data_IF_477369618961
#
_entry.id   IF_477369618961
#
_cell.length_a   1.000
_cell.length_b   1.000
_cell.length_c   1.000
_cell.angle_alpha   90.00
_cell.angle_beta   90.00
_cell.angle_gamma   90.00
#
_symmetry.space_group_name_H-M   'P 1'
#
loop_
_entity.id
_entity.type
_entity.pdbx_description
1 polymer ?
#
# COMPACT_ATOMS: atom_id res chain seq x y z
N UNK A 1 -14.16 0.65 11.13
CA UNK A 1 -15.36 1.12 10.52
C UNK A 1 -16.42 0.83 10.84
N UNK A 2 -18.03 1.01 11.17
CA UNK A 2 -18.96 0.32 11.03
C UNK A 2 -19.81 0.60 10.35
N UNK A 3 -20.40 0.33 9.60
CA UNK A 3 -21.68 0.41 9.09
C UNK A 3 -22.85 0.09 9.65
N UNK A 4 -23.63 1.09 9.85
CA UNK A 4 -25.21 0.69 11.14
C UNK A 4 -26.24 1.27 9.89
N UNK A 5 -27.32 0.29 10.36
CA UNK A 5 -28.81 0.55 9.81
C UNK A 5 -29.75 0.26 10.96
N UNK A 6 -30.96 1.18 11.00
CA UNK A 6 -32.08 1.46 12.02
C UNK A 6 -33.10 -0.26 11.34
N UNK A 7 -33.51 -0.31 12.58
CA UNK A 7 -34.13 -1.76 12.38
C UNK A 7 -35.74 -1.14 12.69
N UNK A 8 -36.68 -1.35 12.00
CA UNK A 8 -37.81 -0.58 12.34
C UNK A 8 -38.98 -2.02 12.21
N UNK A 9 -39.78 -1.98 13.50
CA UNK A 9 -41.24 -3.22 13.15
C UNK A 9 -42.41 -2.45 13.48
N UNK A 10 -43.17 -2.84 12.20
CA UNK A 10 -44.70 -1.94 12.43
C UNK A 10 -44.44 -0.09 12.80
N UNK A 11 -43.41 0.23 12.23
CA UNK A 11 -43.30 1.76 12.15
C UNK A 11 -42.39 2.35 13.55
N UNK A 12 -42.02 1.19 14.19
CA UNK A 12 -41.51 1.60 15.73
C UNK A 12 -40.45 1.36 15.73
N UNK A 13 -39.42 1.64 15.81
CA UNK A 13 -37.87 1.78 15.92
C UNK A 13 -37.53 0.92 17.27
N UNK A 14 -36.96 0.13 16.54
CA UNK A 14 -36.72 -1.15 17.74
C UNK A 14 -35.07 -1.84 17.96
N UNK A 15 -34.51 -0.90 17.10
CA UNK A 15 -32.59 -1.16 17.29
C UNK A 15 -32.02 -0.48 15.92
N UNK A 16 -30.38 -1.02 16.01
CA UNK A 16 -29.81 -1.09 15.17
C UNK A 16 -28.98 -2.24 14.99
N UNK A 17 -28.79 -2.46 13.68
CA UNK A 17 -27.85 -3.45 13.53
C UNK A 17 -26.63 -2.83 12.98
N UNK A 18 -25.72 -3.32 13.27
CA UNK A 18 -24.33 -2.93 12.76
C UNK A 18 -23.38 -3.74 11.99
N UNK A 19 -22.57 -3.80 11.09
CA UNK A 19 -21.53 -4.57 10.79
C UNK A 19 -20.43 -3.69 10.79
N UNK A 20 -18.96 -4.27 11.18
CA UNK A 20 -17.70 -3.52 11.24
C UNK A 20 -17.41 -4.01 9.85
N UNK A 21 -16.37 -3.18 9.73
CA UNK A 21 -15.71 -3.11 8.28
C UNK A 21 -14.17 -3.33 8.87
N UNK A 22 -13.11 -3.62 8.78
CA UNK A 22 -11.67 -3.74 8.42
C UNK A 22 -11.31 -2.75 7.87
N UNK A 23 -10.78 -1.67 8.37
CA UNK A 23 -10.40 -0.67 7.26
C UNK A 23 -9.02 -0.96 6.73
N UNK A 24 -8.19 -1.94 7.28
CA UNK A 24 -7.48 -2.80 6.61
C UNK A 24 -7.70 -3.57 4.81
N UNK A 25 -8.98 -4.48 4.91
CA UNK A 25 -9.67 -4.91 4.00
C UNK A 25 -10.09 -4.02 2.83
N UNK A 26 -10.76 -2.55 3.36
CA UNK A 26 -11.13 -1.59 2.21
C UNK A 26 -9.98 -0.72 1.53
N UNK A 27 -8.94 -1.00 2.07
CA UNK A 27 -7.64 0.26 1.95
C UNK A 27 -6.73 -0.38 1.47
N UNK A 28 -6.51 -1.49 1.40
CA UNK A 28 -5.66 -2.36 0.96
C UNK A 28 -4.95 -2.25 -0.23
N UNK A 29 -5.97 -1.98 -0.91
CA UNK A 29 -5.39 -1.14 -2.29
C UNK A 29 -5.18 0.18 -2.16
N UNK A 30 -5.54 1.15 -1.68
CA UNK A 30 -4.98 2.32 -1.76
C UNK A 30 -3.77 2.44 -0.79
N UNK A 31 -3.52 2.13 -0.06
CA UNK A 31 -2.32 1.47 0.80
C UNK A 31 -1.10 0.88 0.17
N UNK A 32 -2.03 0.11 -0.53
CA UNK A 32 -0.53 -0.63 -1.29
C UNK A 32 -0.41 -0.08 -2.57
N UNK A 33 -1.03 1.08 -3.19
CA UNK A 33 -1.20 1.59 -4.63
C UNK A 33 0.38 2.02 -5.10
N UNK A 34 1.33 0.91 -5.55
CA UNK A 34 2.49 1.48 -5.88
C UNK A 34 2.93 1.86 -6.97
N UNK A 35 2.56 2.98 -7.53
CA UNK A 35 3.05 3.55 -9.19
C UNK A 35 4.79 4.11 -8.66
N UNK A 36 5.87 4.16 -7.86
CA UNK A 36 6.94 4.21 -7.63
C UNK A 36 6.45 5.67 -5.73
N UNK A 37 7.75 5.52 -5.85
CA UNK A 37 8.09 6.25 -4.11
C UNK A 37 7.72 7.79 -3.94
N UNK A 38 6.95 7.90 -5.14
CA UNK A 38 6.12 9.42 -5.09
C UNK A 38 5.03 9.62 -5.29
N UNK A 39 4.25 8.32 -5.82
CA UNK A 39 2.71 7.99 -6.50
C UNK A 39 2.21 7.68 -4.88
N UNK A 40 1.28 8.63 -4.51
CA UNK A 40 0.22 7.84 -3.52
C UNK A 40 -1.10 8.25 -3.70
N UNK A 41 -2.11 7.69 -2.73
CA UNK A 41 -3.64 7.88 -2.96
C UNK A 41 -3.59 8.69 -1.72
N UNK A 42 -5.21 9.16 -1.12
CA UNK A 42 -5.62 9.54 0.15
C UNK A 42 -6.85 9.17 -0.34
N UNK A 43 -7.79 9.50 1.12
CA UNK A 43 -9.41 9.16 1.21
C UNK A 43 -9.79 10.72 2.63
N UNK A 44 -10.46 11.02 1.72
CA UNK A 44 -11.15 12.23 2.77
C UNK A 44 -12.66 12.14 2.76
N UNK A 45 -13.47 12.20 3.66
CA UNK A 45 -14.47 12.53 3.81
C UNK A 45 -15.01 13.87 3.76
N UNK A 46 -16.40 14.43 2.77
CA UNK A 46 -17.29 15.87 2.60
C UNK A 46 -17.02 16.17 3.44
N UNK A 47 -16.71 16.44 5.08
CA UNK A 47 -16.03 17.25 5.95
C UNK A 47 -14.39 17.56 5.83
N UNK A 48 -13.50 17.05 4.95
CA UNK A 48 -12.31 17.93 4.75
C UNK A 48 -11.54 16.53 5.64
N UNK A 49 -11.82 16.08 6.71
CA UNK A 49 -11.20 14.47 7.34
C UNK A 49 -10.34 13.90 6.89
N UNK A 50 -9.67 13.53 6.98
CA UNK A 50 -8.87 12.51 6.06
C UNK A 50 -8.89 10.97 7.16
N UNK A 51 -8.83 9.89 6.24
CA UNK A 51 -8.99 8.68 6.27
C UNK A 51 -8.21 7.74 6.10
N UNK A 52 -6.93 8.15 5.46
CA UNK A 52 -6.13 7.94 4.77
C UNK A 52 -4.96 9.05 4.47
N UNK A 53 -4.01 9.15 4.55
CA UNK A 53 -2.54 9.52 3.86
C UNK A 53 -1.41 9.14 3.95
N UNK A 54 -0.36 8.70 3.05
CA UNK A 54 0.88 8.58 3.68
C UNK A 54 1.69 9.22 5.04
N UNK A 55 1.63 10.29 5.42
CA UNK A 55 1.85 11.47 6.57
C UNK A 55 0.92 10.72 7.99
N UNK A 56 0.07 9.95 7.62
CA UNK A 56 -0.80 9.32 8.82
C UNK A 56 0.03 8.00 8.76
N UNK A 57 -0.07 7.52 10.69
CA UNK A 57 0.02 6.42 10.66
C UNK A 57 -0.96 5.39 9.88
N UNK A 58 -0.51 4.26 9.75
CA UNK A 58 -1.26 3.20 9.34
C UNK A 58 -2.13 2.96 10.46
N UNK A 59 -3.25 2.72 10.65
CA UNK A 59 -4.33 2.23 11.42
C UNK A 59 -3.89 0.52 12.13
N UNK A 60 -2.78 0.69 13.11
CA UNK A 60 -2.49 -0.08 13.26
C UNK A 60 -3.12 -0.62 14.52
N UNK A 61 -3.68 -0.27 15.43
CA UNK A 61 -4.63 -0.21 16.29
C UNK A 61 -6.32 -0.27 16.16
N UNK A 62 -7.28 -1.36 16.55
CA UNK A 62 -8.16 -1.26 16.31
C UNK A 62 -8.94 -0.95 17.22
N UNK A 63 -8.60 -0.56 18.34
CA UNK A 63 -9.13 -0.25 19.56
C UNK A 63 -8.63 1.54 19.95
N UNK A 64 -7.57 1.62 19.07
CA UNK A 64 -7.25 3.30 19.43
C UNK A 64 -8.23 4.26 18.90
N UNK A 65 -7.89 5.55 19.26
CA UNK A 65 -8.80 6.93 19.51
C UNK A 65 -8.54 7.18 17.40
N UNK A 66 -9.42 7.36 16.62
CA UNK A 66 -9.22 7.31 15.22
C UNK A 66 -8.54 9.10 14.97
N UNK A 67 -7.06 9.10 14.67
CA UNK A 67 -7.14 10.29 14.80
C UNK A 67 -7.51 11.10 12.84
N UNK A 68 -8.55 12.04 13.49
CA UNK A 68 -9.18 12.69 12.34
C UNK A 68 -8.35 14.06 12.00
N UNK A 69 -7.43 14.08 11.37
CA UNK A 69 -6.83 15.64 10.68
C UNK A 69 -7.57 16.09 9.19
N UNK A 70 -7.89 16.76 9.07
CA UNK A 70 -7.81 18.18 7.78
C UNK A 70 -7.18 17.69 7.44
N UNK A 71 -7.53 17.28 5.90
CA UNK A 71 -6.39 17.14 4.57
C UNK A 71 -5.34 18.11 4.31
N UNK A 72 -5.66 19.45 4.44
CA UNK A 72 -5.43 21.19 4.30
C UNK A 72 -4.11 20.72 5.07
N UNK A 73 -4.08 19.91 6.59
CA UNK A 73 -2.87 19.80 7.67
C UNK A 73 -1.68 19.25 6.71
N UNK A 74 -2.39 18.20 6.25
CA UNK A 74 -1.33 17.25 5.24
C UNK A 74 -0.44 17.28 3.69
N UNK A 75 -1.72 18.45 3.17
CA UNK A 75 -1.38 19.16 2.19
C UNK A 75 -1.46 20.96 2.11
N UNK A 76 -0.19 21.17 2.48
CA UNK A 76 -0.20 22.47 2.97
C UNK A 76 0.30 23.38 1.57
N UNK A 77 -0.13 22.76 1.05
CA UNK A 77 0.54 24.24 -0.67
C UNK A 77 -0.88 24.86 -1.18
N UNK A 78 -0.59 25.95 -1.44
CA UNK A 78 -1.42 26.94 -1.60
C UNK A 78 -2.50 26.53 -2.47
N UNK A 79 -2.17 25.98 -3.47
CA UNK A 79 -2.74 25.33 -4.80
C UNK A 79 -3.62 24.52 -4.63
N UNK A 80 -3.57 23.55 -3.37
CA UNK A 80 -4.47 22.42 -2.78
C UNK A 80 -5.82 22.93 -2.69
N UNK A 81 -5.97 24.04 -2.13
CA UNK A 81 -7.51 24.34 -1.56
C UNK A 81 -8.12 24.50 -2.50
N UNK A 82 -7.91 24.67 -3.74
CA UNK A 82 -9.04 24.47 -5.05
C UNK A 82 -9.12 23.11 -5.58
N UNK A 83 -8.47 22.29 -4.91
CA UNK A 83 -8.36 21.02 -4.91
C UNK A 83 -9.38 20.58 -3.80
N UNK A 84 -9.26 20.70 -2.70
CA UNK A 84 -10.28 20.67 -1.12
C UNK A 84 -11.49 21.15 -1.67
N UNK A 85 -11.58 22.81 -2.26
CA UNK A 85 -12.97 22.92 -2.51
C UNK A 85 -13.85 21.97 -4.15
N UNK A 86 -13.11 21.63 -4.83
CA UNK A 86 -13.74 20.68 -5.97
C UNK A 86 -13.86 19.34 -5.06
N UNK A 87 -12.97 18.71 -4.24
CA UNK A 87 -13.68 17.78 -3.76
C UNK A 87 -15.09 17.76 -2.62
N UNK A 88 -14.79 18.79 -1.63
CA UNK A 88 -15.82 18.73 -1.00
C UNK A 88 -17.59 19.04 -1.06
N UNK A 89 -17.38 19.55 -2.42
CA UNK A 89 -18.48 19.88 -3.32
C UNK A 89 -18.91 19.02 -4.44
N UNK A 90 -18.21 17.79 -3.85
CA UNK A 90 -18.36 16.64 -4.76
C UNK A 90 -17.97 16.49 -6.28
N UNK A 91 -17.51 17.15 -6.46
CA UNK A 91 -16.62 17.17 -8.12
C UNK A 91 -15.37 16.02 -8.58
N UNK A 92 -15.21 15.99 -9.54
CA UNK A 92 -14.21 14.87 -9.86
C UNK A 92 -13.80 16.19 -10.70
N UNK A 93 -12.01 15.92 -10.86
CA UNK A 93 -11.06 16.80 -11.53
C UNK A 93 -10.10 16.11 -11.42
N UNK A 94 -9.04 17.06 -12.12
CA UNK A 94 -7.29 16.85 -11.95
C UNK A 94 -6.61 18.42 -11.74
N UNK A 95 -5.53 18.18 -11.25
CA UNK A 95 -5.18 19.67 -11.29
C UNK A 95 -3.66 19.37 -11.24
N UNK A 96 -2.81 20.24 -11.55
CA UNK A 96 -1.50 19.83 -11.91
C UNK A 96 -0.50 21.02 -11.54
N UNK A 97 0.31 21.15 -10.31
CA UNK A 97 0.76 21.94 -9.56
C UNK A 97 2.48 21.88 -8.85
N UNK A 98 3.20 22.55 -8.76
CA UNK A 98 3.92 21.78 -7.93
C UNK A 98 3.87 21.89 -6.17
N UNK A 99 4.10 20.41 -6.19
CA UNK A 99 3.43 20.20 -4.59
C UNK A 99 4.98 19.39 -3.66
N UNK A 100 4.86 19.92 -2.15
CA UNK A 100 5.56 19.04 -1.53
C UNK A 100 5.62 17.76 -1.23
N UNK A 101 6.76 16.85 -1.52
CA UNK A 101 6.79 15.49 -1.23
C UNK A 101 8.23 15.02 -0.19
N UNK A 102 7.22 14.06 0.46
CA UNK A 102 7.88 13.91 1.63
C UNK A 102 8.49 12.00 1.43
N UNK A 103 9.41 12.02 1.25
CA UNK A 103 10.63 10.63 0.55
C UNK A 103 11.32 10.18 1.73
N UNK A 104 10.79 9.05 2.35
CA UNK A 104 10.90 8.42 3.00
C UNK A 104 12.69 8.24 2.80
N UNK A 105 13.87 8.54 4.03
CA UNK A 105 15.26 8.14 3.73
C UNK A 105 15.88 6.98 4.75
N UNK A 106 15.18 5.91 4.26
CA UNK A 106 15.03 4.25 4.28
C UNK A 106 14.21 3.86 5.12
N UNK A 107 14.93 2.29 5.58
CA UNK A 107 14.09 1.54 6.27
C UNK A 107 13.79 1.57 7.59
N UNK A 108 14.17 2.63 8.06
CA UNK A 108 13.41 2.78 10.13
C UNK A 108 12.77 3.92 10.31
N UNK A 109 11.46 3.66 11.18
CA UNK A 109 11.37 4.62 11.47
C UNK A 109 11.81 5.98 11.89
N UNK A 110 13.07 6.46 12.04
CA UNK A 110 13.99 7.68 12.21
C UNK A 110 14.58 8.05 11.43
N UNK A 111 14.74 7.33 10.61
CA UNK A 111 15.48 8.39 9.06
C UNK A 111 14.48 9.58 8.53
N UNK A 112 14.66 10.70 8.70
CA UNK A 112 14.45 12.01 8.45
C UNK A 112 13.38 12.13 7.11
N UNK A 113 13.05 12.44 6.70
CA UNK A 113 12.66 12.64 5.34
C UNK A 113 12.71 13.92 4.88
N UNK A 114 12.87 13.34 3.52
CA UNK A 114 14.04 14.31 2.46
C UNK A 114 12.56 15.18 1.83
N UNK A 115 12.07 16.46 1.93
CA UNK A 115 11.59 17.59 1.20
C UNK A 115 12.15 17.84 -0.27
N UNK A 116 11.22 17.54 -1.23
CA UNK A 116 11.46 17.22 -2.75
C UNK A 116 10.03 17.99 -3.16
N UNK A 117 10.18 19.04 -3.76
CA UNK A 117 9.27 19.92 -4.53
C UNK A 117 9.42 19.39 -6.18
N UNK A 118 8.25 18.42 -6.72
CA UNK A 118 8.08 17.86 -7.69
C UNK A 118 6.81 18.09 -8.30
N UNK A 119 7.09 18.76 -9.52
CA UNK A 119 5.60 18.72 -10.51
C UNK A 119 4.49 17.70 -10.46
N UNK A 120 3.42 17.71 -9.55
CA UNK A 120 2.62 16.55 -9.39
C UNK A 120 1.22 17.13 -10.28
N UNK A 121 0.13 16.07 -10.65
CA UNK A 121 -0.90 15.65 -10.83
C UNK A 121 -2.13 15.15 -9.89
N UNK A 122 -2.96 16.08 -9.19
CA UNK A 122 -3.91 15.58 -8.25
C UNK A 122 -4.95 15.14 -9.01
N UNK A 123 -5.41 13.67 -8.89
CA UNK A 123 -7.00 13.71 -9.61
C UNK A 123 -7.61 13.27 -8.81
N UNK A 124 -8.93 13.57 -8.67
CA UNK A 124 -9.50 13.35 -7.33
C UNK A 124 -11.26 12.76 -8.08
N UNK A 125 -11.72 11.88 -7.39
CA UNK A 125 -13.35 11.91 -7.36
C UNK A 125 -14.33 11.48 -5.99
N UNK A 126 -15.60 11.82 -6.00
CA UNK A 126 -15.81 11.42 -5.16
C UNK A 126 -16.24 9.37 -5.83
N UNK A 127 -16.19 8.83 -4.01
CA UNK A 127 -17.03 7.66 -4.50
C UNK A 127 -18.56 8.08 -5.06
N UNK A 128 -19.07 6.41 -5.19
CA UNK A 128 -20.63 6.48 -5.30
C UNK A 128 -21.43 7.51 -4.15
N UNK A 129 -22.64 8.00 -5.03
CA UNK A 129 -23.88 9.06 -4.75
C UNK A 129 -23.72 9.27 -3.08
N UNK A 130 -23.97 7.79 -2.71
CA UNK A 130 -24.63 7.44 -1.36
C UNK A 130 -23.43 7.88 -0.39
N UNK A 131 -22.06 7.85 -0.45
CA UNK A 131 -20.87 7.71 0.30
C UNK A 131 -20.19 8.59 0.17
N UNK A 132 -20.34 9.16 1.62
CA UNK A 132 -19.22 10.82 1.97
C UNK A 132 -18.02 10.87 2.04
N UNK A 133 -17.33 10.02 0.86
CA UNK A 133 -15.95 10.04 1.05
C UNK A 133 -15.30 9.88 -0.98
N UNK A 134 -14.15 10.78 -0.35
CA UNK A 134 -13.52 11.38 -2.24
C UNK A 134 -12.10 10.19 -2.15
N UNK A 135 -11.89 9.66 -2.93
CA UNK A 135 -10.70 9.01 -3.54
C UNK A 135 -10.06 10.40 -4.25
N UNK A 136 -8.69 10.75 -3.79
CA UNK A 136 -7.17 11.01 -4.37
C UNK A 136 -6.44 10.48 -4.84
N UNK A 137 -5.83 10.49 -5.77
CA UNK A 137 -4.07 10.04 -6.59
C UNK A 137 -3.69 10.81 -6.97
N UNK A 138 -2.46 10.87 -6.33
CA UNK A 138 -1.51 12.12 -6.79
C UNK A 138 -0.25 11.39 -7.42
N UNK A 139 0.02 11.81 -8.39
CA UNK A 139 1.27 11.32 -10.01
C UNK A 139 2.24 12.62 -9.71
N UNK A 140 3.46 12.43 -9.74
CA UNK A 140 4.33 13.02 -10.27
C UNK A 140 4.63 13.42 -11.66
N UNK A 141 4.66 14.08 -12.61
CA UNK A 141 4.58 14.49 -14.08
C UNK A 141 5.63 13.52 -15.35
N UNK A 142 6.86 13.24 -13.95
CA UNK A 142 7.91 12.32 -14.68
C UNK A 142 7.51 10.90 -14.58
N UNK A 143 6.84 10.47 -13.63
CA UNK A 143 6.12 8.90 -13.64
C UNK A 143 5.48 8.95 -14.36
N UNK A 144 4.41 9.59 -15.15
CA UNK A 144 3.22 9.17 -16.05
C UNK A 144 3.40 8.35 -17.16
N UNK A 145 4.70 8.39 -17.43
CA UNK A 145 5.48 7.40 -18.53
C UNK A 145 6.12 6.29 -18.74
N UNK A 146 6.95 6.16 -17.51
CA UNK A 146 7.99 5.50 -16.99
C UNK A 146 7.63 4.08 -16.75
N UNK A 147 6.64 3.17 -17.67
CA UNK A 147 6.76 1.83 -17.56
C UNK A 147 7.95 0.94 -17.68
N UNK A 148 8.62 0.33 -16.72
CA UNK A 148 9.99 -0.44 -16.87
C UNK A 148 9.42 -1.74 -17.08
N UNK A 149 10.06 -1.95 -18.49
CA UNK A 149 9.77 -3.29 -19.18
C UNK A 149 10.18 -4.41 -18.43
N UNK A 150 9.31 -5.73 -18.35
CA UNK A 150 10.54 -6.51 -17.07
C UNK A 150 11.70 -6.98 -17.91
N UNK A 151 12.48 -6.66 -16.90
CA UNK A 151 13.90 -7.21 -17.05
C UNK A 151 13.85 -9.04 -17.10
N UNK A 152 14.61 -9.65 -17.93
CA UNK A 152 14.56 -10.90 -18.19
C UNK A 152 15.60 -11.06 -17.47
N UNK A 153 15.40 -12.55 -16.55
CA UNK A 153 16.25 -13.06 -15.27
C UNK A 153 17.62 -13.99 -16.51
N UNK A 154 18.72 -13.64 -15.88
CA UNK A 154 19.84 -13.96 -17.31
C UNK A 154 19.67 -15.74 -16.55
N UNK A 155 19.57 -16.48 -17.79
CA UNK A 155 19.68 -18.16 -17.74
C UNK A 155 20.95 -18.72 -17.06
N UNK A 156 20.39 -19.40 -15.85
CA UNK A 156 21.30 -20.11 -14.64
C UNK A 156 21.34 -19.33 -14.03
N UNK A 157 20.62 -17.72 -13.37
CA UNK A 157 20.87 -17.14 -11.99
C UNK A 157 20.06 -18.02 -11.30
N UNK A 158 20.87 -17.85 -9.98
CA UNK A 158 20.20 -18.70 -8.40
C UNK A 158 20.23 -18.09 -7.46
N UNK A 159 18.84 -17.64 -7.51
CA UNK A 159 18.03 -17.00 -6.22
C UNK A 159 17.63 -17.89 -4.98
N UNK A 160 17.26 -17.63 -4.22
CA UNK A 160 16.85 -18.19 -2.81
C UNK A 160 15.44 -16.69 -2.25
N UNK A 161 14.24 -17.31 -1.65
CA UNK A 161 13.61 -16.55 -0.77
C UNK A 161 14.74 -15.80 0.60
N UNK A 162 14.35 -15.16 0.87
CA UNK A 162 14.22 -14.62 2.18
C UNK A 162 13.54 -14.90 3.36
N UNK A 163 14.60 -16.26 3.75
CA UNK A 163 14.07 -16.94 5.10
C UNK A 163 14.98 -17.70 5.69
N UNK A 164 16.52 -17.17 5.75
CA UNK A 164 18.04 -18.05 6.18
C UNK A 164 17.79 -18.94 7.10
N UNK A 165 16.99 -18.65 8.39
CA UNK A 165 16.08 -19.13 9.89
C UNK A 165 15.79 -20.35 9.17
N UNK A 166 14.82 -20.27 8.32
CA UNK A 166 14.55 -21.31 8.15
C UNK A 166 14.74 -22.48 6.95
N UNK A 167 15.54 -21.96 5.98
CA UNK A 167 15.97 -22.71 5.06
C UNK A 167 17.54 -22.11 5.44
N UNK A 168 18.40 -23.06 6.10
CA UNK A 168 19.79 -22.78 6.17
C UNK A 168 20.40 -22.89 5.10
N UNK A 169 21.58 -21.93 4.87
CA UNK A 169 22.64 -21.72 3.48
C UNK A 169 23.69 -23.02 3.94
N UNK A 170 24.27 -23.58 2.69
CA UNK A 170 25.05 -24.57 2.41
C UNK A 170 26.49 -24.20 3.09
N UNK A 171 27.09 -22.61 2.78
CA UNK A 171 27.77 -22.54 3.19
C UNK A 171 28.00 -20.87 4.31
N UNK A 172 27.55 -21.32 5.97
CA UNK A 172 26.90 -20.26 6.45
C UNK A 172 28.38 -19.32 6.71
N UNK A 173 28.29 -18.02 7.10
CA UNK A 173 28.59 -17.20 7.66
C UNK A 173 28.17 -15.83 8.57
N UNK A 174 29.12 -15.37 9.32
CA UNK A 174 28.83 -14.54 9.77
C UNK A 174 29.29 -12.88 10.02
N UNK A 175 28.16 -11.90 9.65
CA UNK A 175 28.66 -10.48 9.30
C UNK A 175 27.91 -9.61 10.40
N UNK A 176 28.40 -8.81 11.01
CA UNK A 176 28.04 -8.10 12.35
C UNK A 176 27.74 -9.13 12.97
N UNK A 177 27.45 -10.27 13.29
CA UNK A 177 26.82 -11.16 14.10
C UNK A 177 26.14 -11.28 13.81
N UNK A 178 25.39 -10.96 12.32
CA UNK A 178 24.50 -11.76 11.74
C UNK A 178 24.62 -12.96 11.00
N UNK A 179 23.63 -14.14 11.08
CA UNK A 179 24.10 -14.85 10.16
C UNK A 179 23.41 -14.59 8.61
N UNK A 180 24.47 -15.21 7.77
CA UNK A 180 24.42 -14.91 6.45
C UNK A 180 24.97 -15.83 5.42
N UNK A 181 24.78 -15.70 4.39
CA UNK A 181 25.33 -16.61 3.06
C UNK A 181 26.30 -16.06 2.04
N UNK A 182 27.39 -16.37 1.41
CA UNK A 182 28.54 -16.02 0.97
C UNK A 182 27.95 -15.83 -0.49
N UNK A 183 27.26 -17.30 -1.43
CA UNK A 183 27.15 -18.01 -2.34
C UNK A 183 25.53 -18.03 -3.14
N UNK A 184 24.72 -16.90 -2.27
CA UNK A 184 23.43 -17.21 -2.35
C UNK A 184 23.13 -15.52 -2.42
N UNK A 185 22.53 -15.09 -3.39
CA UNK A 185 21.61 -13.96 -3.48
C UNK A 185 19.73 -14.35 -2.97
N UNK A 186 19.90 -13.80 -2.27
CA UNK A 186 18.02 -13.44 -1.24
C UNK A 186 17.36 -12.41 -2.14
N UNK A 187 15.99 -12.84 -2.09
CA UNK A 187 15.03 -11.90 -2.64
C UNK A 187 14.24 -11.95 -1.51
N UNK A 188 13.92 -10.87 -1.23
CA UNK A 188 12.55 -10.59 -0.63
C UNK A 188 11.19 -9.63 -0.94
N UNK A 189 9.94 -10.14 -1.38
CA UNK A 189 9.29 -8.90 -1.58
C UNK A 189 8.20 -8.50 -0.90
N UNK A 190 7.92 -7.69 -1.37
CA UNK A 190 7.38 -6.17 -0.22
C UNK A 190 5.38 -6.90 -0.16
N UNK A 191 5.06 -6.96 0.65
CA UNK A 191 3.59 -6.99 1.30
C UNK A 191 2.87 -6.67 -0.31
N UNK A 192 3.13 -5.78 -0.74
CA UNK A 192 2.27 -4.97 -1.86
C UNK A 192 2.20 -6.21 -3.17
N UNK A 193 3.39 -7.12 -3.36
CA UNK A 193 3.76 -7.69 -4.15
C UNK A 193 2.51 -8.95 -3.99
N UNK A 194 1.75 -9.36 -2.98
CA UNK A 194 0.90 -10.15 -2.76
C UNK A 194 -0.56 -9.73 -3.27
N UNK A 195 -1.44 -11.04 -3.61
CA UNK A 195 -2.87 -10.38 -3.52
C UNK A 195 -3.80 -9.53 -2.27
N UNK A 196 -3.05 -10.35 -1.06
CA UNK A 196 -3.14 -9.78 0.20
C UNK A 196 -2.06 -9.88 1.42
N UNK A 197 -2.04 -8.71 1.33
CA UNK A 197 -0.25 -7.72 1.91
C UNK A 197 -1.24 -8.19 2.93
N UNK A 198 -2.24 -7.62 3.97
CA UNK A 198 -1.78 -7.64 4.82
C UNK A 198 -2.29 -9.40 5.88
N UNK A 199 -2.62 -10.07 4.99
CA UNK A 199 -3.01 -11.70 5.44
C UNK A 199 -1.48 -12.14 5.11
N UNK A 200 0.08 -11.36 4.52
CA UNK A 200 1.24 -12.15 4.43
C UNK A 200 2.29 -11.26 5.70
N UNK A 201 1.54 -9.94 5.88
CA UNK A 201 2.16 -8.96 6.87
C UNK A 201 1.89 -9.85 8.35
N UNK A 202 0.92 -10.53 8.55
CA UNK A 202 0.56 -11.27 9.72
C UNK A 202 1.16 -12.73 10.06
N UNK A 203 1.06 -13.33 8.64
CA UNK A 203 1.56 -14.35 8.34
C UNK A 203 2.73 -15.00 9.27
N UNK A 204 2.79 -16.11 10.01
CA UNK A 204 4.04 -16.59 10.23
C UNK A 204 4.43 -17.83 9.40
N UNK A 205 4.82 -16.91 8.35
CA UNK A 205 5.61 -18.42 7.18
C UNK A 205 6.10 -19.63 7.85
N UNK A 206 5.75 -20.65 7.27
CA UNK A 206 5.86 -22.41 7.30
C UNK A 206 7.43 -22.55 6.19
N UNK A 207 8.49 -23.54 6.69
CA UNK A 207 9.09 -24.40 5.67
C UNK A 207 8.50 -24.71 4.47
N UNK A 208 6.89 -25.19 4.33
CA UNK A 208 6.75 -25.30 3.25
C UNK A 208 5.97 -23.98 2.52
N UNK A 209 6.24 -22.90 2.90
CA UNK A 209 5.50 -21.47 2.37
C UNK A 209 6.81 -20.98 1.73
N UNK A 210 8.21 -21.39 2.25
CA UNK A 210 9.54 -20.83 2.06
C UNK A 210 9.56 -22.06 1.02
N UNK A 211 9.44 -22.78 0.46
CA UNK A 211 9.78 -23.80 -0.49
C UNK A 211 8.88 -23.50 -1.83
N UNK A 212 7.38 -23.59 -1.24
CA UNK A 212 6.98 -23.02 -2.65
C UNK A 212 6.89 -21.90 -3.11
N UNK A 213 7.27 -20.81 -2.70
CA UNK A 213 8.18 -19.28 -3.08
C UNK A 213 9.22 -19.48 -4.12
N UNK A 214 10.20 -20.22 -2.84
CA UNK A 214 11.47 -20.65 -3.33
C UNK A 214 11.13 -21.40 -5.29
N UNK A 215 10.17 -22.18 -5.24
CA UNK A 215 9.96 -23.20 -6.35
C UNK A 215 8.87 -22.31 -7.76
N UNK A 216 8.35 -21.48 -7.22
CA UNK A 216 7.64 -20.25 -8.10
C UNK A 216 8.21 -19.85 -8.74
N UNK A 217 9.29 -19.53 -7.88
CA UNK A 217 10.80 -17.83 -8.40
C UNK A 217 11.32 -18.90 -9.27
N UNK A 218 11.29 -19.76 -9.92
CA UNK A 218 12.21 -20.70 -10.64
C UNK A 218 11.64 -21.38 -11.13
N UNK A 219 10.57 -21.08 -11.51
CA UNK A 219 9.73 -22.13 -12.06
C UNK A 219 9.70 -21.28 -13.68
N UNK A 220 10.06 -21.94 -14.77
CA UNK A 220 10.65 -21.64 -15.69
C UNK A 220 9.56 -22.33 -16.73
N UNK A 221 8.66 -23.03 -16.28
CA UNK A 221 7.41 -24.11 -16.62
C UNK A 221 6.57 -23.64 -16.93
N UNK A 222 5.93 -22.44 -15.78
CA UNK A 222 4.66 -22.20 -15.42
C UNK A 222 3.75 -23.31 -14.89
N UNK A 223 3.98 -24.60 -14.12
CA UNK A 223 3.42 -25.39 -13.42
C UNK A 223 3.32 -25.16 -12.06
N UNK A 224 3.91 -24.57 -11.19
CA UNK A 224 4.26 -24.38 -9.99
C UNK A 224 2.70 -23.69 -9.56
N UNK A 225 2.44 -24.10 -8.42
CA UNK A 225 1.04 -23.49 -8.07
C UNK A 225 1.78 -21.56 -7.42
N UNK A 226 0.62 -20.77 -8.15
CA UNK A 226 1.27 -19.38 -7.32
C UNK A 226 1.06 -19.32 -5.96
N UNK A 227 1.68 -19.17 -5.03
CA UNK A 227 1.82 -18.85 -3.62
C UNK A 227 0.93 -17.43 -2.91
N UNK A 228 0.13 -16.30 -3.96
CA UNK A 228 -0.52 -15.74 -3.51
C UNK A 228 -0.41 -14.83 -4.11
N UNK A 229 1.12 -14.40 -5.06
CA UNK A 229 1.79 -13.06 -5.52
C UNK A 229 0.61 -13.04 -6.95
N UNK A 230 0.70 -11.10 -6.82
CA UNK A 230 0.17 -10.94 -7.92
C UNK A 230 0.79 -11.10 -9.51
N UNK A 231 -0.52 -11.22 -10.55
CA UNK A 231 0.22 -11.67 -11.30
C UNK A 231 1.67 -11.17 -12.18
N UNK A 232 1.28 -9.78 -12.21
CA UNK A 232 2.89 -8.69 -12.50
C UNK A 232 4.46 -9.02 -11.75
N UNK A 233 4.00 -10.17 -10.67
CA UNK A 233 5.38 -10.78 -10.08
C UNK A 233 5.49 -12.10 -10.32
N UNK A 234 6.44 -12.58 -11.21
CA UNK A 234 6.43 -14.12 -11.46
C UNK A 234 5.85 -14.44 -12.55
N UNK A 235 5.69 -14.05 -14.25
CA UNK A 235 5.93 -14.61 -15.02
C UNK A 235 7.53 -13.77 -15.86
N UNK A 236 7.64 -15.51 -16.35
CA UNK A 236 8.95 -14.82 -17.41
C UNK A 236 8.41 -13.72 -18.34
#
# INVERSE_FOLDING_TARGET
>A
MSITLPCFHQGNFIGVTGTDINIEDLLSDITFFNQGQSTYAFMISNSGRTLIHPLLPAPTDAYGDPIFMDIRTLESDTEFNEVFDSVINGNSGSKTFIAKRFLPRGGKEKEGVTVTEMNSTYFWTPLERDIDFSLGVVVPVSHAKDQLNPLQIPDGYKFKYHRIDINHPEKPCSQFGAYAAKDTTVVKFAPGAFKDPYKYIGKHETKADVDLLNAYMKDDTGTVTNPGLKMTFGTP
#
